data_IF_269520787132
#
_entry.id   IF_269520787132
#
_cell.length_a   1.000
_cell.length_b   1.000
_cell.length_c   1.000
_cell.angle_alpha   90.00
_cell.angle_beta   90.00
_cell.angle_gamma   90.00
#
_symmetry.space_group_name_H-M   'P 1'
#
loop_
_entity.id
_entity.type
_entity.pdbx_description
1 polymer ?
#
# COMPACT_ATOMS: atom_id res chain seq x y z
N UNK A 1 -4.46 -6.74 30.67
CA UNK A 1 -5.34 -6.28 29.37
C UNK A 1 -4.61 -7.59 28.78
N UNK A 2 -5.87 -8.39 28.09
CA UNK A 2 -5.95 -9.36 26.67
C UNK A 2 -5.48 -9.25 25.91
N UNK A 3 -4.12 -9.46 24.94
CA UNK A 3 -4.07 -9.59 24.30
C UNK A 3 -4.85 -9.70 22.81
N UNK A 4 -4.39 -8.80 21.94
CA UNK A 4 -5.71 -8.35 21.12
C UNK A 4 -5.27 -9.31 20.24
N UNK A 5 -5.80 -10.08 19.50
CA UNK A 5 -5.48 -11.34 18.47
C UNK A 5 -5.18 -10.36 16.82
N UNK A 6 -4.17 -11.24 16.47
CA UNK A 6 -4.09 -10.52 15.17
C UNK A 6 -3.46 -11.63 14.37
N UNK A 7 -4.29 -11.33 12.69
CA UNK A 7 -3.53 -12.01 11.62
C UNK A 7 -2.81 -11.12 10.56
N UNK A 8 -1.13 -11.95 10.35
CA UNK A 8 -0.76 -11.15 9.23
C UNK A 8 -1.26 -11.41 7.95
N UNK A 9 -1.71 -10.81 7.10
CA UNK A 9 -2.04 -11.21 5.50
C UNK A 9 -0.90 -10.63 4.30
N UNK A 10 -0.48 -12.01 3.42
CA UNK A 10 0.54 -11.32 2.55
C UNK A 10 -0.21 -11.83 1.39
N UNK A 11 -0.53 -11.41 0.39
CA UNK A 11 -0.30 -11.57 -1.07
C UNK A 11 0.94 -11.87 -1.65
N UNK A 12 1.14 -13.25 -2.24
CA UNK A 12 2.70 -13.26 -2.74
C UNK A 12 2.59 -13.61 -4.04
N UNK A 13 3.72 -13.46 -4.83
CA UNK A 13 4.17 -13.80 -6.37
C UNK A 13 5.58 -13.95 -6.50
N UNK A 14 5.80 -14.95 -6.91
CA UNK A 14 6.65 -15.74 -6.91
C UNK A 14 8.10 -15.08 -6.04
N UNK A 15 7.07 -15.32 -4.51
CA UNK A 15 8.08 -15.33 -3.56
C UNK A 15 9.58 -15.68 -3.84
N UNK A 16 10.76 -15.07 -3.15
CA UNK A 16 12.04 -15.75 -3.00
C UNK A 16 12.70 -15.12 -1.57
N UNK A 17 14.05 -15.17 -1.82
CA UNK A 17 15.05 -14.64 -0.40
C UNK A 17 14.20 -13.42 0.55
N UNK A 18 14.08 -12.51 -0.25
CA UNK A 18 13.09 -11.16 0.40
C UNK A 18 11.94 -11.49 1.44
N UNK A 19 11.06 -12.79 1.04
CA UNK A 19 9.82 -13.23 1.60
C UNK A 19 10.58 -14.14 2.96
N UNK A 20 11.42 -15.05 2.41
CA UNK A 20 12.11 -15.54 3.45
C UNK A 20 12.61 -15.03 4.51
N UNK A 21 13.38 -13.68 4.52
CA UNK A 21 13.62 -12.46 5.32
C UNK A 21 12.49 -11.93 6.16
N UNK A 22 11.04 -11.82 5.15
CA UNK A 22 9.89 -11.06 5.79
C UNK A 22 9.44 -12.59 7.12
N UNK A 23 9.39 -13.49 6.67
CA UNK A 23 8.89 -14.68 7.80
C UNK A 23 9.75 -14.10 8.70
N UNK A 24 11.07 -14.55 8.38
CA UNK A 24 12.01 -14.60 9.91
C UNK A 24 11.32 -13.63 10.54
N UNK A 25 11.46 -12.31 10.03
CA UNK A 25 11.24 -11.16 11.11
C UNK A 25 9.72 -11.19 11.47
N UNK A 26 9.24 -11.54 10.71
CA UNK A 26 7.58 -12.13 11.49
C UNK A 26 7.54 -12.93 12.34
N UNK A 27 8.45 -13.46 12.60
CA UNK A 27 8.07 -14.90 13.72
C UNK A 27 8.88 -14.25 14.74
N UNK A 28 9.67 -13.22 14.47
CA UNK A 28 10.70 -12.77 15.77
C UNK A 28 10.24 -11.62 16.28
N UNK A 29 8.75 -11.00 16.03
CA UNK A 29 7.81 -10.14 16.97
C UNK A 29 7.68 -10.32 18.05
N UNK A 30 7.64 -9.02 18.84
CA UNK A 30 7.42 -9.01 20.02
C UNK A 30 5.95 -9.45 20.43
N UNK A 31 5.27 -8.88 19.48
CA UNK A 31 4.05 -8.78 19.64
C UNK A 31 3.25 -10.04 19.40
N UNK A 32 2.73 -10.93 19.70
CA UNK A 32 2.70 -12.39 18.99
C UNK A 32 1.60 -12.40 18.17
N UNK A 33 2.04 -13.12 17.09
CA UNK A 33 1.20 -12.91 15.78
C UNK A 33 0.38 -14.01 16.03
N UNK A 34 -0.81 -14.57 15.93
CA UNK A 34 -1.71 -15.64 16.10
C UNK A 34 -1.63 -16.45 14.54
N UNK A 35 -1.66 -15.93 13.34
CA UNK A 35 -1.46 -16.56 11.93
C UNK A 35 -0.95 -15.46 10.49
N UNK A 36 -0.21 -16.53 10.00
CA UNK A 36 0.23 -15.69 8.94
C UNK A 36 -0.38 -15.89 7.59
N UNK A 37 -1.09 -15.21 7.05
CA UNK A 37 -1.89 -16.23 5.70
C UNK A 37 -1.73 -15.49 4.85
N UNK A 38 -0.69 -16.67 3.57
CA UNK A 38 -0.44 -16.38 2.58
C UNK A 38 -0.99 -16.63 1.20
N UNK A 39 -1.65 -15.27 0.41
CA UNK A 39 -2.49 -15.82 -0.41
C UNK A 39 -1.33 -15.84 -1.80
N UNK A 40 -1.13 -16.85 -2.25
CA UNK A 40 0.50 -17.24 -3.08
C UNK A 40 -0.12 -17.19 -4.66
N UNK A 41 0.22 -17.08 -5.41
CA UNK A 41 -0.22 -16.42 -6.51
C UNK A 41 0.97 -17.73 -7.35
N UNK A 42 0.38 -19.01 -8.36
CA UNK A 42 0.81 -19.83 -9.00
C UNK A 42 2.43 -20.38 -8.03
N UNK A 43 0.84 -22.10 -7.43
CA UNK A 43 1.56 -23.32 -6.50
C UNK A 43 2.86 -23.29 -6.98
N UNK A 44 3.46 -23.36 -7.75
CA UNK A 44 4.55 -23.54 -8.63
C UNK A 44 6.11 -22.80 -7.70
N UNK A 45 5.55 -21.76 -7.01
CA UNK A 45 6.47 -20.71 -7.29
C UNK A 45 7.04 -20.98 -5.10
N UNK A 46 5.79 -22.05 -5.10
CA UNK A 46 6.07 -21.89 -3.16
C UNK A 46 6.93 -23.11 -3.02
N UNK A 47 7.95 -22.50 -1.73
CA UNK A 47 8.75 -23.68 -0.88
C UNK A 47 8.23 -24.17 0.19
N UNK A 48 7.40 -25.59 -0.18
CA UNK A 48 7.17 -26.23 1.04
C UNK A 48 7.51 -26.02 2.08
N UNK A 49 8.96 -26.16 1.99
CA UNK A 49 9.87 -26.02 3.32
C UNK A 49 9.43 -24.75 4.35
N UNK A 50 8.62 -23.60 3.69
CA UNK A 50 8.81 -22.35 4.60
C UNK A 50 7.24 -22.52 5.64
N UNK A 51 6.21 -23.56 5.26
CA UNK A 51 5.05 -24.41 6.34
C UNK A 51 5.77 -24.68 7.58
N UNK A 52 7.27 -25.61 7.40
CA UNK A 52 7.45 -26.51 8.39
C UNK A 52 8.94 -25.57 9.28
N UNK A 53 9.57 -24.70 8.34
CA UNK A 53 10.02 -23.71 9.32
C UNK A 53 9.38 -22.16 9.92
N UNK A 54 8.46 -22.47 9.46
CA UNK A 54 7.22 -21.31 10.02
C UNK A 54 5.91 -21.90 10.34
N UNK A 55 5.92 -22.26 11.67
CA UNK A 55 4.33 -22.97 11.44
C UNK A 55 3.47 -22.10 11.63
N UNK A 56 3.57 -20.67 11.93
CA UNK A 56 2.19 -19.58 11.77
C UNK A 56 1.83 -19.65 10.24
N UNK A 57 2.59 -19.54 9.46
CA UNK A 57 1.70 -19.59 7.78
C UNK A 57 0.89 -20.56 7.31
N UNK A 58 0.12 -20.25 7.31
CA UNK A 58 -1.09 -21.24 6.54
C UNK A 58 -1.17 -20.62 4.75
N UNK A 59 -1.07 -21.63 4.00
CA UNK A 59 -1.03 -20.30 2.06
C UNK A 59 -2.07 -21.34 1.59
N UNK A 60 -2.52 -20.03 0.64
CA UNK A 60 -3.60 -20.51 0.47
C UNK A 60 -3.36 -20.12 -1.36
N UNK A 61 -3.16 -20.55 -2.14
CA UNK A 61 -3.03 -21.04 -3.69
C UNK A 61 -3.91 -20.55 -4.67
N UNK A 62 -3.57 -19.10 -5.22
CA UNK A 62 -4.67 -18.73 -6.39
C UNK A 62 -3.51 -19.17 -8.05
N UNK A 63 -4.37 -19.15 -9.10
CA UNK A 63 -4.04 -18.66 -10.34
C UNK A 63 -4.14 -17.08 -10.77
N UNK A 64 -3.07 -16.95 -11.81
CA UNK A 64 -2.77 -15.71 -12.03
C UNK A 64 -3.71 -15.16 -12.42
N UNK A 65 -4.41 -15.31 -13.24
CA UNK A 65 -6.08 -14.73 -13.68
C UNK A 65 -6.90 -14.55 -12.52
N UNK A 66 -6.83 -15.25 -11.15
CA UNK A 66 -7.69 -15.13 -10.30
C UNK A 66 -7.41 -13.80 -9.22
N UNK A 67 -6.10 -13.68 -9.63
CA UNK A 67 -5.59 -12.06 -8.74
C UNK A 67 -6.10 -11.17 -9.21
N UNK A 68 -6.45 -9.89 -7.91
CA UNK A 68 -6.98 -9.19 -7.74
C UNK A 68 -6.42 -8.66 -6.44
N UNK A 69 -6.26 -7.06 -6.83
CA UNK A 69 -5.42 -6.08 -5.40
C UNK A 69 -6.40 -5.99 -4.27
N UNK A 70 -7.81 -5.95 -4.87
CA UNK A 70 -9.12 -6.14 -3.85
C UNK A 70 -9.29 -6.98 -3.57
N UNK A 71 -9.69 -7.64 -4.22
CA UNK A 71 -10.35 -9.40 -3.90
C UNK A 71 -9.63 -10.38 -2.84
N UNK A 72 -8.07 -10.32 -3.89
CA UNK A 72 -7.51 -11.12 -3.27
C UNK A 72 -6.95 -10.92 -1.51
N UNK A 73 -7.15 -9.59 -1.23
CA UNK A 73 -6.68 -9.23 0.36
C UNK A 73 -8.00 -9.59 1.05
N UNK A 74 -9.60 -9.53 0.48
CA UNK A 74 -10.92 -9.33 1.02
C UNK A 74 -11.38 -10.63 1.24
N UNK A 75 -10.84 -12.10 0.12
CA UNK A 75 -11.19 -13.35 0.40
C UNK A 75 -9.68 -13.83 2.10
N UNK A 76 -8.60 -13.06 1.63
CA UNK A 76 -7.95 -13.74 2.59
C UNK A 76 -8.36 -12.84 4.22
N UNK A 77 -8.77 -12.11 4.19
CA UNK A 77 -9.95 -11.34 5.75
C UNK A 77 -10.67 -12.35 6.07
N UNK A 78 -11.65 -12.96 5.11
CA UNK A 78 -12.06 -13.76 5.39
C UNK A 78 -12.45 -15.35 6.01
N UNK A 79 -11.02 -15.66 5.47
CA UNK A 79 -10.17 -16.94 6.33
C UNK A 79 -9.81 -15.88 8.24
N UNK A 80 -9.54 -15.20 8.46
CA UNK A 80 -9.85 -14.42 9.79
C UNK A 80 -10.45 -14.42 10.37
N UNK A 81 -10.29 -14.99 11.92
CA UNK A 81 -11.28 -14.70 13.22
C UNK A 81 -10.48 -13.72 13.96
N UNK A 82 -9.52 -12.83 13.83
CA UNK A 82 -8.89 -12.50 14.36
C UNK A 82 -9.25 -10.58 14.40
N UNK A 83 -9.50 -9.63 15.90
CA UNK A 83 -9.51 -8.95 15.90
C UNK A 83 -9.21 -7.40 15.28
N UNK A 84 -7.29 -7.72 14.69
CA UNK A 84 -6.91 -6.96 13.95
C UNK A 84 -6.73 -7.67 12.49
N UNK A 85 -6.54 -7.23 11.48
CA UNK A 85 -5.70 -7.81 10.13
C UNK A 85 -4.19 -6.72 10.11
N UNK A 86 -3.77 -7.46 9.77
CA UNK A 86 -2.33 -6.83 9.57
C UNK A 86 -1.78 -7.14 7.73
N UNK A 87 -2.21 -6.11 6.91
CA UNK A 87 -2.20 -6.33 5.57
C UNK A 87 -0.22 -5.73 5.34
N UNK A 88 0.37 -6.73 4.72
CA UNK A 88 1.62 -6.52 4.30
C UNK A 88 1.88 -7.03 2.58
N UNK A 89 3.44 -6.72 1.81
CA UNK A 89 3.25 -6.78 0.82
C UNK A 89 4.67 -8.00 0.90
N UNK A 90 4.89 -8.72 0.13
CA UNK A 90 5.58 -9.76 0.43
C UNK A 90 7.50 -8.98 0.75
N UNK A 91 7.69 -7.62 0.23
CA UNK A 91 9.00 -7.10 0.07
C UNK A 91 9.06 -6.03 0.95
N UNK A 92 7.76 -5.47 2.18
CA UNK A 92 7.92 -4.67 3.14
C UNK A 92 8.81 -5.58 4.57
N UNK A 93 10.11 -5.02 4.66
CA UNK A 93 10.49 -5.73 5.76
C UNK A 93 10.82 -5.14 6.76
N UNK A 94 9.94 -5.60 7.71
CA UNK A 94 10.06 -5.41 9.81
C UNK A 94 11.86 -4.30 9.71
N UNK A 95 11.02 -3.48 10.06
CA UNK A 95 12.70 -2.55 10.04
C UNK A 95 13.41 -3.33 12.02
N UNK A 96 12.35 -3.79 12.88
CA UNK A 96 12.49 -3.82 14.25
C UNK A 96 11.28 -5.04 14.89
N UNK A 97 11.98 -5.21 15.76
CA UNK A 97 10.97 -6.06 16.71
C UNK A 97 9.37 -5.34 17.51
N UNK A 98 9.30 -4.42 17.37
CA UNK A 98 8.28 -3.72 17.94
C UNK A 98 7.26 -3.73 16.30
N UNK A 99 7.26 -3.86 15.05
CA UNK A 99 6.47 -3.28 14.23
C UNK A 99 5.01 -3.55 14.70
N UNK A 100 4.55 -5.01 14.85
CA UNK A 100 3.16 -5.21 15.07
C UNK A 100 2.67 -4.70 16.13
N UNK A 101 3.55 -4.42 17.78
CA UNK A 101 3.18 -3.91 18.48
C UNK A 101 2.81 -2.52 18.49
N UNK A 102 3.36 -1.74 17.48
CA UNK A 102 3.34 -0.48 17.17
C UNK A 102 2.13 -0.13 16.36
N UNK A 103 1.45 -0.76 15.56
CA UNK A 103 0.62 -0.66 14.90
C UNK A 103 -0.98 -1.03 15.70
N UNK A 104 -0.73 -1.92 16.50
CA UNK A 104 -1.48 -2.65 17.28
C UNK A 104 -2.32 -1.50 18.49
N UNK A 105 -1.25 -0.91 18.82
CA UNK A 105 -1.25 0.21 19.91
C UNK A 105 -2.15 1.23 19.00
N UNK A 106 -1.49 1.87 17.57
CA UNK A 106 -2.26 2.73 16.84
C UNK A 106 -3.66 2.83 16.41
N UNK A 107 -4.07 1.18 16.74
CA UNK A 107 -5.59 1.28 16.55
C UNK A 107 -6.23 1.29 17.93
N UNK A 108 -5.57 0.44 18.76
CA UNK A 108 -6.31 0.49 20.18
C UNK A 108 -6.48 1.73 20.58
N UNK A 109 -4.83 2.52 21.42
CA UNK A 109 -5.06 3.61 21.96
C UNK A 109 -5.93 4.91 21.14
N UNK A 110 -6.15 4.90 20.40
CA UNK A 110 -7.03 6.02 19.56
C UNK A 110 -8.59 5.47 19.13
N UNK A 111 -9.28 6.39 19.91
CA UNK A 111 -11.08 5.94 19.58
C UNK A 111 -11.02 6.32 18.28
N UNK A 112 -12.27 5.59 17.35
CA UNK A 112 -12.61 5.43 16.03
C UNK A 112 -11.16 5.10 15.20
N UNK A 113 -9.68 4.71 15.36
CA UNK A 113 -9.10 4.22 14.69
C UNK A 113 -9.69 2.72 13.83
N UNK A 114 -9.62 3.11 12.44
CA UNK A 114 -10.43 1.43 11.62
C UNK A 114 -9.15 1.12 11.20
N UNK A 115 -8.02 2.44 10.84
CA UNK A 115 -7.03 1.86 10.25
C UNK A 115 -5.09 2.12 10.38
N UNK A 116 -4.40 1.69 10.67
CA UNK A 116 -3.18 2.43 10.65
C UNK A 116 -2.37 2.00 9.99
N UNK A 117 -1.26 2.47 9.60
CA UNK A 117 -0.56 2.20 8.64
C UNK A 117 1.13 2.88 8.77
N UNK A 118 2.28 2.19 8.46
CA UNK A 118 3.17 1.78 8.97
C UNK A 118 4.40 2.79 7.93
N UNK A 119 5.75 3.37 8.56
CA UNK A 119 6.36 4.19 8.20
C UNK A 119 6.87 3.35 7.23
N UNK A 120 6.99 3.54 6.11
CA UNK A 120 8.46 3.14 4.99
C UNK A 120 9.29 3.74 5.21
N UNK A 121 10.35 2.76 4.99
CA UNK A 121 12.44 3.32 5.47
C UNK A 121 12.67 3.07 3.40
N UNK A 122 13.31 4.00 3.26
CA UNK A 122 13.83 2.99 2.08
C UNK A 122 15.11 2.08 2.17
N UNK A 123 14.99 0.81 1.80
CA UNK A 123 16.02 -0.13 1.34
C UNK A 123 17.90 0.17 0.83
N UNK A 124 18.78 0.01 0.89
CA UNK A 124 20.15 0.21 1.20
C UNK A 124 20.34 0.64 -0.35
N UNK A 125 19.49 0.04 -1.58
CA UNK A 125 19.86 0.15 -2.62
C UNK A 125 19.16 1.49 -3.21
N UNK A 126 18.08 2.26 -2.26
CA UNK A 126 17.36 3.11 -2.82
C UNK A 126 18.52 4.27 -3.52
N UNK A 127 17.95 4.33 -4.88
CA UNK A 127 18.60 6.03 -5.15
C UNK A 127 18.07 7.25 -4.88
N UNK A 128 18.86 7.89 -4.74
CA UNK A 128 19.29 9.24 -3.93
C UNK A 128 17.83 10.25 -3.86
N UNK A 129 17.07 10.06 -5.20
CA UNK A 129 15.88 10.60 -5.11
C UNK A 129 14.77 10.17 -4.67
N UNK A 130 14.37 8.83 -4.50
CA UNK A 130 13.76 7.98 -4.04
C UNK A 130 13.51 7.85 -2.35
N UNK A 131 15.09 7.98 -1.72
CA UNK A 131 15.41 8.30 -0.35
C UNK A 131 14.42 9.44 0.20
N UNK A 132 14.51 10.65 -0.96
CA UNK A 132 13.79 11.89 -0.25
C UNK A 132 12.83 11.62 -0.27
N UNK A 133 11.96 11.01 -1.56
CA UNK A 133 10.62 10.84 -1.42
C UNK A 133 10.17 10.31 -0.62
N UNK A 134 10.91 8.99 -0.33
CA UNK A 134 10.18 8.49 1.38
C UNK A 134 10.03 9.12 2.45
N UNK A 135 11.13 9.86 2.80
CA UNK A 135 11.17 10.75 3.76
C UNK A 135 9.77 11.76 3.85
N UNK A 136 9.90 12.06 2.18
CA UNK A 136 8.57 13.25 2.11
C UNK A 136 7.75 12.86 2.71
N UNK A 137 7.19 11.52 2.18
CA UNK A 137 5.33 11.28 2.26
C UNK A 137 5.57 10.27 3.59
N UNK A 138 6.37 9.70 4.45
CA UNK A 138 6.47 9.29 5.28
C UNK A 138 7.64 9.79 6.38
N UNK A 139 7.03 10.93 6.75
CA UNK A 139 7.82 12.01 8.16
C UNK A 139 8.18 10.95 9.23
N UNK A 140 8.97 11.43 9.85
CA UNK A 140 9.15 11.22 11.71
C UNK A 140 8.09 11.16 12.94
N UNK A 141 6.93 11.79 12.31
CA UNK A 141 5.89 12.44 13.28
C UNK A 141 5.02 11.72 12.95
N UNK A 142 4.40 10.92 13.80
CA UNK A 142 3.00 10.24 13.71
C UNK A 142 1.75 11.48 13.38
N UNK A 143 0.64 10.60 13.01
CA UNK A 143 -0.67 11.80 12.72
C UNK A 143 -1.87 11.08 12.49
N UNK A 144 -2.87 11.33 13.37
CA UNK A 144 -4.42 11.15 12.85
C UNK A 144 -4.57 11.75 12.12
N UNK A 145 -5.30 10.91 10.87
CA UNK A 145 -6.02 11.69 10.01
C UNK A 145 -7.81 11.46 9.88
N UNK A 146 -8.58 12.58 9.95
CA UNK A 146 -10.05 12.40 10.14
C UNK A 146 -10.83 13.06 8.77
N UNK A 147 -12.22 13.35 8.76
CA UNK A 147 -12.92 13.96 7.58
C UNK A 147 -12.70 15.33 8.03
N UNK A 148 -12.60 16.11 9.02
CA UNK A 148 -12.31 17.48 9.14
C UNK A 148 -10.53 17.79 8.44
N UNK A 149 -9.86 16.70 8.41
CA UNK A 149 -8.77 17.40 7.83
C UNK A 149 -8.61 17.27 5.91
N UNK A 150 -9.85 16.71 5.49
CA UNK A 150 -9.92 16.60 3.87
C UNK A 150 -9.66 18.17 3.44
N UNK A 151 -10.61 19.24 3.73
CA UNK A 151 -10.28 20.62 3.74
C UNK A 151 -8.55 21.21 3.89
N UNK A 152 -7.18 20.68 4.50
CA UNK A 152 -6.54 21.38 4.76
C UNK A 152 -5.26 20.30 3.86
N UNK A 153 -5.26 18.56 3.60
CA UNK A 153 -4.66 17.52 3.44
C UNK A 153 -5.31 17.06 2.57
N UNK A 154 -6.30 17.33 1.77
CA UNK A 154 -6.52 16.94 0.51
C UNK A 154 -6.50 15.28 0.40
N UNK A 155 -6.76 14.78 -1.06
CA UNK A 155 -6.24 13.32 -1.05
C UNK A 155 -5.54 12.74 0.06
N UNK A 156 -4.22 13.08 0.61
CA UNK A 156 -3.91 12.56 1.45
C UNK A 156 -4.15 12.04 2.96
N UNK A 157 -5.63 13.22 3.62
CA UNK A 157 -6.34 12.54 4.54
C UNK A 157 -7.22 10.68 4.22
N UNK A 158 -7.08 9.97 2.91
CA UNK A 158 -7.49 9.00 2.28
C UNK A 158 -6.36 8.03 2.32
N UNK A 159 -4.86 8.77 2.71
CA UNK A 159 -3.54 8.10 2.28
C UNK A 159 -3.61 6.56 3.27
N UNK A 160 -3.82 5.42 3.04
CA UNK A 160 -3.38 4.53 3.85
C UNK A 160 -2.47 3.78 2.75
N UNK A 161 -1.49 2.44 3.21
CA UNK A 161 -0.60 1.58 2.68
C UNK A 161 -0.62 0.48 3.18
N UNK A 162 -1.09 -0.35 1.61
CA UNK A 162 -1.28 -2.09 2.64
C UNK A 162 0.23 -2.56 1.87
N UNK A 163 0.94 -2.26 1.75
CA UNK A 163 2.48 -2.25 2.09
C UNK A 163 2.93 -2.37 3.48
N UNK A 164 2.50 -1.95 4.31
CA UNK A 164 1.98 -2.42 5.15
C UNK A 164 1.29 -1.64 6.47
N UNK A 165 -0.24 -2.22 6.69
CA UNK A 165 -1.08 -0.87 6.84
C UNK A 165 -2.29 -2.29 8.37
N UNK A 166 -2.42 -1.91 9.88
CA UNK A 166 -3.49 -2.57 10.47
C UNK A 166 -5.15 -2.58 10.24
N UNK A 167 -5.67 -2.90 10.12
CA UNK A 167 -7.53 -2.77 10.30
C UNK A 167 -8.16 -3.19 11.35
N UNK A 168 -9.12 -2.41 11.63
CA UNK A 168 -9.42 -3.35 12.76
C UNK A 168 -11.21 -4.06 12.28
N UNK A 169 -10.78 -5.52 12.92
CA UNK A 169 -11.38 -5.84 11.67
C UNK A 169 -13.18 -5.54 11.89
N UNK A 170 -13.59 -5.73 13.21
CA UNK A 170 -15.05 -5.03 13.25
C UNK A 170 -15.42 -3.95 12.24
N UNK A 171 -14.64 -2.86 12.08
CA UNK A 171 -14.86 -1.71 11.20
C UNK A 171 -14.66 -2.42 9.95
N UNK A 172 -13.32 -3.14 9.55
CA UNK A 172 -13.08 -3.56 8.35
C UNK A 172 -14.63 -4.44 7.37
N UNK A 173 -15.41 -5.50 8.30
CA UNK A 173 -16.38 -6.14 8.09
C UNK A 173 -17.74 -4.76 7.77
N UNK A 174 -18.10 -4.03 9.05
CA UNK A 174 -19.31 -3.40 8.91
C UNK A 174 -18.87 -2.35 7.47
N UNK A 175 -17.71 -2.17 6.81
CA UNK A 175 -17.72 -1.03 5.84
C UNK A 175 -17.92 -2.17 4.38
N UNK A 176 -17.80 -3.85 4.45
CA UNK A 176 -17.73 -4.52 3.73
C UNK A 176 -16.62 -4.63 2.65
N UNK A 177 -15.45 -4.45 3.77
CA UNK A 177 -14.18 -4.82 3.47
C UNK A 177 -13.24 -3.88 2.10
N UNK A 178 -12.22 -4.30 1.21
CA UNK A 178 -11.69 -4.11 0.36
C UNK A 178 -12.76 -4.02 -1.22
N UNK A 179 -12.71 -3.09 -2.29
CA UNK A 179 -13.47 -2.91 -3.01
C UNK A 179 -13.66 -5.01 -3.96
N UNK A 180 -14.38 -5.32 -4.29
CA UNK A 180 -14.26 -7.02 -4.89
C UNK A 180 -13.50 -6.25 -6.09
N UNK A 181 -13.24 -5.29 -6.97
CA UNK A 181 -12.40 -4.93 -7.79
C UNK A 181 -11.42 -3.75 -7.64
N UNK A 182 -10.25 -3.90 -7.60
CA UNK A 182 -9.83 -2.74 -7.76
C UNK A 182 -8.43 -2.94 -8.66
N UNK A 183 -8.16 -2.21 -9.74
CA UNK A 183 -6.75 -2.34 -10.29
C UNK A 183 -5.70 -1.72 -9.97
N UNK A 184 -5.87 -1.20 -9.00
CA UNK A 184 -4.88 -0.22 -7.66
C UNK A 184 -5.60 0.27 -6.85
N UNK A 185 -4.82 1.18 -5.60
CA UNK A 185 -5.09 1.49 -4.40
C UNK A 185 -6.31 1.48 -3.76
N UNK A 186 -6.72 -0.34 -3.49
CA UNK A 186 -7.56 -0.93 -2.64
C UNK A 186 -7.74 -0.18 -0.83
N UNK A 187 -6.50 0.31 -0.99
CA UNK A 187 -6.36 0.45 0.75
C UNK A 187 -6.91 1.96 0.82
N UNK A 188 -6.47 3.02 -0.27
CA UNK A 188 -7.11 4.26 -0.33
C UNK A 188 -8.51 4.19 -0.57
N UNK A 189 -9.17 3.62 -1.27
CA UNK A 189 -10.15 4.07 -1.50
C UNK A 189 -11.08 3.62 -0.28
N UNK A 190 -10.54 1.93 0.78
CA UNK A 190 -11.06 1.66 1.60
C UNK A 190 -10.93 2.71 2.55
N UNK A 191 -9.83 3.37 2.74
CA UNK A 191 -9.88 4.65 3.97
C UNK A 191 -10.88 5.47 3.64
N UNK A 192 -10.97 6.24 2.24
CA UNK A 192 -11.62 7.13 1.75
C UNK A 192 -13.34 6.69 2.65
N UNK A 193 -13.90 5.15 2.30
CA UNK A 193 -14.76 5.09 2.82
C UNK A 193 -15.53 5.37 4.16
N UNK A 194 -14.37 4.60 4.99
CA UNK A 194 -13.73 4.78 6.37
C UNK A 194 -14.43 6.11 6.80
N UNK A 195 -13.06 7.22 6.14
CA UNK A 195 -13.19 8.25 6.77
C UNK A 195 -14.60 8.88 7.00
N UNK A 196 -15.15 8.94 5.31
CA UNK A 196 -16.65 9.25 5.14
C UNK A 196 -17.54 8.80 6.22
N UNK A 197 -17.23 7.42 6.97
CA UNK A 197 -18.03 7.28 7.89
C UNK A 197 -17.99 7.61 9.35
N UNK A 198 -16.86 8.49 9.13
CA UNK A 198 -16.41 9.13 11.01
C UNK A 198 -15.30 8.52 11.48
N UNK A 199 -14.54 7.84 10.55
CA UNK A 199 -13.82 6.08 11.55
C UNK A 199 -12.28 7.60 11.22
N UNK A 200 -11.09 6.98 11.94
CA UNK A 200 -10.20 7.64 11.85
C UNK A 200 -8.81 6.89 10.77
N UNK A 201 -7.61 7.01 10.13
CA UNK A 201 -6.98 6.85 9.63
C UNK A 201 -5.35 7.24 10.51
N UNK A 202 -4.85 6.40 11.30
CA UNK A 202 -3.52 6.85 11.91
C UNK A 202 -1.96 6.55 10.97
N UNK A 203 -1.37 7.30 10.81
CA UNK A 203 -0.26 7.21 10.72
C UNK A 203 0.85 7.02 11.65
N UNK A 204 1.39 5.55 11.93
CA UNK A 204 2.25 5.03 12.98
C UNK A 204 3.63 5.62 12.51
N UNK A 205 4.29 6.28 12.67
CA UNK A 205 5.80 6.30 12.71
C UNK A 205 6.76 5.56 12.97
N UNK A 206 6.40 5.21 14.35
CA UNK A 206 6.92 4.00 15.39
C UNK A 206 7.46 2.63 14.68
N UNK A 207 5.86 2.55 13.78
CA UNK A 207 5.56 0.93 13.02
C UNK A 207 6.46 1.21 11.66
N UNK A 208 7.94 0.59 11.34
CA UNK A 208 9.03 1.13 10.21
C UNK A 208 8.90 -0.18 9.77
N UNK A 209 8.81 -0.06 7.95
CA UNK A 209 8.88 -1.30 7.66
C UNK A 209 10.31 -0.83 6.50
N UNK A 210 11.11 -1.34 5.94
CA UNK A 210 11.83 -1.59 4.77
C UNK A 210 11.62 -1.87 3.17
N UNK A 211 10.92 -0.81 2.60
CA UNK A 211 10.18 -1.07 1.55
C UNK A 211 10.25 0.55 0.64
N UNK A 212 10.79 -0.03 -0.68
CA UNK A 212 11.25 1.07 -1.97
C UNK A 212 11.61 0.43 -2.82
N UNK A 213 11.29 0.59 -4.20
CA UNK A 213 11.29 0.39 -5.66
C UNK A 213 12.66 1.64 -6.40
N UNK A 214 13.09 1.02 -7.06
CA UNK A 214 13.95 2.13 -7.65
C UNK A 214 13.48 2.35 -9.71
N UNK A 215 12.03 2.39 -9.27
CA UNK A 215 11.11 2.96 -10.99
C UNK A 215 12.01 3.25 -12.32
N UNK A 216 11.86 3.07 -13.08
CA UNK A 216 12.06 3.37 -14.71
C UNK A 216 11.05 4.23 -14.58
N UNK A 217 10.84 5.62 -15.77
CA UNK A 217 10.10 6.13 -16.02
C UNK A 217 8.85 5.50 -16.54
N UNK A 218 9.15 4.88 -17.65
CA UNK A 218 8.11 3.67 -18.17
C UNK A 218 7.64 3.09 -17.10
N UNK A 219 7.91 2.12 -15.89
CA UNK A 219 7.29 1.99 -14.35
C UNK A 219 6.66 3.13 -14.11
N UNK A 220 6.90 4.08 -13.76
CA UNK A 220 6.22 5.31 -13.55
C UNK A 220 4.73 5.39 -13.86
N UNK A 221 4.88 5.80 -15.49
CA UNK A 221 3.52 6.00 -16.30
C UNK A 221 2.79 4.79 -16.28
N UNK A 222 3.35 3.49 -16.58
CA UNK A 222 2.59 2.58 -16.29
C UNK A 222 1.54 2.23 -14.78
N UNK A 223 2.29 2.27 -13.63
CA UNK A 223 1.93 2.74 -12.27
C UNK A 223 0.58 3.63 -12.20
N UNK A 224 1.20 4.93 -12.60
CA UNK A 224 0.52 6.29 -12.35
C UNK A 224 -0.89 6.26 -13.36
N UNK A 225 -0.95 5.60 -14.15
CA UNK A 225 -2.04 5.32 -15.20
C UNK A 225 -3.18 4.43 -14.43
N UNK A 226 -2.54 3.24 -14.04
CA UNK A 226 -3.26 2.57 -13.30
C UNK A 226 -4.02 3.23 -11.72
N UNK A 227 -3.18 4.09 -10.69
CA UNK A 227 -3.52 5.19 -10.07
C UNK A 227 -5.11 5.94 -10.69
N UNK A 228 -4.01 6.61 -12.34
CA UNK A 228 -5.55 6.93 -12.85
C UNK A 228 -6.91 6.67 -13.08
N UNK A 229 -6.93 5.44 -13.85
CA UNK A 229 -8.12 4.57 -13.92
C UNK A 229 -9.30 4.10 -12.64
N UNK A 230 -8.02 4.04 -11.18
CA UNK A 230 -8.62 3.75 -9.99
C UNK A 230 -8.95 4.89 -9.10
N UNK A 231 -8.85 5.89 -9.72
CA UNK A 231 -9.43 7.06 -9.37
C UNK A 231 -10.33 7.46 -9.78
N UNK A 232 -10.75 7.17 -11.18
CA UNK A 232 -12.42 7.36 -12.67
C UNK A 232 -12.83 6.20 -11.82
N UNK A 233 -12.55 5.33 -11.76
CA UNK A 233 -13.50 4.21 -11.27
C UNK A 233 -14.57 4.10 -9.88
N UNK A 234 -13.64 5.32 -9.05
CA UNK A 234 -14.13 5.57 -7.66
C UNK A 234 -14.59 7.25 -7.48
N UNK A 235 -15.38 7.53 -7.88
CA UNK A 235 -15.49 9.37 -8.06
C UNK A 235 -16.08 9.48 -6.52
N UNK A 236 -17.13 8.22 -6.37
CA UNK A 236 -17.14 8.53 -4.54
C UNK A 236 -16.32 8.98 -3.17
N UNK A 237 -15.17 8.16 -3.99
CA UNK A 237 -14.23 8.84 -2.93
C UNK A 237 -13.36 9.98 -3.35
N UNK A 238 -12.65 10.46 -4.74
CA UNK A 238 -11.95 11.21 -5.47
C UNK A 238 -12.48 12.22 -5.61
N UNK A 239 -14.00 12.83 -6.52
CA UNK A 239 -14.00 13.66 -6.70
C UNK A 239 -14.25 14.83 -5.69
N UNK A 240 -14.04 16.15 -6.42
CA UNK A 240 -13.81 17.18 -5.31
C UNK A 240 -12.79 16.87 -4.77
N UNK A 241 -12.04 15.96 -4.54
CA UNK A 241 -10.80 16.17 -3.58
C UNK A 241 -9.39 16.31 -4.11
N UNK A 242 -8.70 18.03 -3.64
CA UNK A 242 -7.69 18.07 -3.98
C UNK A 242 -6.42 17.10 -4.12
N UNK A 243 -5.99 16.34 -5.37
CA UNK A 243 -4.97 15.95 -5.75
C UNK A 243 -3.82 16.29 -6.27
N UNK A 244 -3.99 16.79 -6.96
CA UNK A 244 -2.44 17.32 -7.89
C UNK A 244 -1.78 18.78 -7.23
N UNK A 245 -2.30 19.44 -6.52
CA UNK A 245 -1.52 20.07 -5.29
C UNK A 245 0.27 19.76 -4.85
N UNK A 246 -0.50 18.27 -4.15
CA UNK A 246 0.96 17.41 -3.77
C UNK A 246 1.84 17.04 -4.33
N UNK A 247 1.39 16.44 -6.02
CA UNK A 247 2.30 16.07 -6.85
C UNK A 247 3.41 17.71 -7.26
N UNK A 248 2.53 18.52 -7.16
CA UNK A 248 3.71 19.73 -7.49
C UNK A 248 4.48 20.24 -6.10
N UNK A 249 3.85 20.15 -5.36
CA UNK A 249 4.89 20.45 -3.92
C UNK A 249 5.70 19.56 -3.94
N UNK A 250 5.77 18.25 -3.63
CA UNK A 250 6.99 17.05 -3.80
C UNK A 250 7.96 17.41 -5.15
N UNK A 251 7.30 17.72 -5.90
CA UNK A 251 8.61 18.00 -7.60
C UNK A 251 9.33 19.32 -6.86
N UNK A 252 8.74 20.84 -6.29
CA UNK A 252 9.40 21.75 -5.80
C UNK A 252 10.24 21.69 -4.96
N UNK A 253 9.70 21.02 -3.64
CA UNK A 253 10.26 20.68 -2.54
C UNK A 253 11.66 19.42 -2.94
N UNK A 254 11.97 18.52 -3.78
CA UNK A 254 12.88 17.61 -3.95
C UNK A 254 13.60 18.51 -5.34
N UNK A 255 13.50 19.19 -6.19
CA UNK A 255 14.34 20.21 -6.51
C UNK A 255 15.18 21.31 -5.41
N UNK A 256 14.38 21.93 -4.82
CA UNK A 256 15.06 22.86 -3.74
C UNK A 256 16.02 21.66 -2.97
N UNK A 257 15.79 20.35 -2.44
CA UNK A 257 16.73 19.99 -1.51
C UNK A 257 17.93 19.40 -2.55
N UNK A 258 17.76 19.16 -4.09
CA UNK A 258 18.56 18.45 -5.10
C UNK A 258 20.21 20.16 -5.13
N UNK A 259 19.34 20.90 -5.10
CA UNK A 259 20.28 21.88 -5.42
C UNK A 259 20.99 22.04 -4.20
N UNK A 260 19.93 22.08 -2.41
CA UNK A 260 21.04 22.58 -1.82
C UNK A 260 21.62 21.28 -1.38
N UNK A 261 21.50 20.25 -1.57
CA UNK A 261 22.84 18.80 -1.10
C UNK A 261 23.65 18.66 -2.21
N UNK A 262 23.86 19.53 -3.36
CA UNK A 262 24.74 19.77 -4.44
C UNK A 262 24.57 18.57 -5.21
N UNK A 263 23.06 18.15 -5.37
CA UNK A 263 23.27 17.19 -6.61
C UNK A 263 22.23 17.28 -7.98
N UNK A 264 22.48 18.47 -8.43
CA UNK A 264 21.59 19.38 -9.38
C UNK A 264 21.59 19.00 -10.80
N UNK A 265 22.40 17.60 -11.00
CA UNK A 265 22.30 16.63 -11.87
C UNK A 265 21.47 15.95 -12.29
N UNK A 266 20.58 15.52 -10.91
CA UNK A 266 19.84 14.51 -10.92
C UNK A 266 18.39 15.66 -11.08
N UNK A 267 18.64 17.02 -11.64
CA UNK A 267 17.37 17.27 -11.76
C UNK A 267 16.55 16.96 -13.08
N UNK A 268 17.12 16.62 -14.22
CA UNK A 268 16.63 16.54 -15.40
C UNK A 268 15.66 14.82 -15.39
N UNK A 269 16.40 14.35 -14.60
CA UNK A 269 15.68 12.77 -14.27
C UNK A 269 14.39 13.49 -13.36
N UNK A 270 14.39 14.21 -12.44
CA UNK A 270 13.65 14.65 -11.24
C UNK A 270 11.96 14.85 -12.43
N UNK A 271 12.59 15.47 -13.63
CA UNK A 271 11.60 16.52 -14.76
C UNK A 271 10.79 15.01 -15.56
N UNK A 272 11.40 14.18 -15.85
CA UNK A 272 11.48 13.01 -16.79
C UNK A 272 10.42 11.74 -15.74
N UNK A 273 10.54 11.94 -14.46
CA UNK A 273 9.84 10.97 -13.71
C UNK A 273 8.80 11.65 -13.83
N UNK A 274 8.68 12.79 -13.33
CA UNK A 274 7.51 13.56 -13.03
C UNK A 274 6.59 13.79 -13.94
N UNK A 275 7.18 14.03 -15.82
CA UNK A 275 6.37 13.93 -16.48
C UNK A 275 5.66 12.56 -16.35
N UNK A 276 6.29 11.75 -16.07
CA UNK A 276 6.01 10.17 -16.98
C UNK A 276 4.66 9.83 -15.89
N UNK A 277 4.79 10.55 -14.75
CA UNK A 277 3.91 10.20 -13.79
C UNK A 277 2.54 10.94 -14.05
N UNK A 278 3.00 11.93 -14.24
CA UNK A 278 1.96 13.06 -14.95
C UNK A 278 0.85 12.61 -15.96
N UNK A 279 1.71 12.12 -17.06
CA UNK A 279 1.15 11.42 -18.63
C UNK A 279 0.10 9.98 -18.39
N UNK A 280 1.18 9.63 -17.28
CA UNK A 280 0.08 8.08 -16.96
C UNK A 280 -1.39 8.65 -15.91
N UNK A 281 -1.33 9.61 -15.38
CA UNK A 281 -2.34 9.89 -14.27
C UNK A 281 -3.47 10.36 -15.15
N UNK A 282 -2.99 11.44 -15.77
CA UNK A 282 -3.54 12.45 -16.95
C UNK A 282 -4.34 11.30 -17.99
N UNK A 283 -3.86 9.94 -18.48
CA UNK A 283 -4.36 9.14 -19.78
C UNK A 283 -5.22 8.13 -18.85
N UNK A 284 -4.82 7.83 -17.69
CA UNK A 284 -5.64 7.20 -16.66
C UNK A 284 -6.94 7.31 -16.29
N UNK A 285 -6.76 8.81 -15.78
CA UNK A 285 -8.36 9.20 -15.12
C UNK A 285 -9.25 9.77 -16.37
N UNK A 286 -8.80 9.30 -18.02
CA UNK A 286 -9.24 9.29 -18.86
C UNK A 286 -9.85 8.56 -19.87
N UNK A 287 -9.08 7.41 -19.06
CA UNK A 287 -9.42 5.91 -20.19
C UNK A 287 -10.23 5.23 -20.72
N UNK A 288 -11.51 5.47 -20.21
CA UNK A 288 -12.81 5.37 -21.08
C UNK A 288 -13.33 6.48 -22.57
N UNK A 289 -11.94 7.12 -22.82
CA UNK A 289 -11.77 8.12 -24.05
C UNK A 289 -10.93 7.16 -24.59
N UNK A 290 -10.21 6.16 -24.33
CA UNK A 290 -8.87 5.36 -25.08
C UNK A 290 -9.27 4.25 -25.80
N UNK A 291 -8.71 4.38 -27.30
CA UNK A 291 -9.06 2.37 -27.60
C UNK A 291 -8.84 1.32 -26.44
N UNK A 292 -9.16 0.11 -26.41
CA UNK A 292 -8.33 -0.69 -25.87
C UNK A 292 -6.93 -1.23 -25.86
N UNK A 293 -6.64 -0.89 -27.02
CA UNK A 293 -4.94 -1.46 -27.51
C UNK A 293 -4.30 -0.66 -26.80
N UNK A 294 -4.49 0.60 -27.06
CA UNK A 294 -3.94 1.84 -26.14
C UNK A 294 -3.93 1.59 -24.29
N UNK A 295 -5.35 1.10 -24.13
CA UNK A 295 -5.37 0.99 -21.97
C UNK A 295 -4.28 -0.31 -22.10
N UNK A 296 -4.43 -1.17 -22.73
CA UNK A 296 -3.36 -2.52 -22.59
C UNK A 296 -1.88 -2.36 -22.80
N UNK A 297 -1.58 -1.32 -23.71
CA UNK A 297 -0.37 -0.94 -23.40
C UNK A 297 0.36 0.29 -22.64
N UNK A 298 -1.15 0.61 -21.56
CA UNK A 298 -0.42 1.25 -20.56
C UNK A 298 -0.65 1.02 -19.28
N UNK A 299 -0.78 0.03 -19.44
CA UNK A 299 -1.50 -0.45 -17.96
C UNK A 299 -0.87 -1.51 -17.03
N UNK A 300 -0.32 -1.51 -16.08
CA UNK A 300 0.82 -2.81 -15.72
C UNK A 300 -0.25 -4.18 -15.23
N UNK A 301 -1.60 -3.78 -14.70
CA UNK A 301 -2.68 -4.85 -14.55
C UNK A 301 -3.69 -5.50 -16.16
N UNK A 302 -2.67 -5.82 -17.20
CA UNK A 302 -3.24 -6.49 -18.04
C UNK A 302 -4.88 -7.50 -17.97
N UNK A 303 -4.39 -8.34 -16.88
CA UNK A 303 -5.58 -8.98 -16.35
C UNK A 303 -6.96 -8.57 -15.90
N UNK A 304 -6.65 -7.67 -15.26
CA UNK A 304 -7.81 -6.31 -14.65
C UNK A 304 -9.03 -6.50 -16.07
N UNK A 305 -8.57 -5.66 -17.15
CA UNK A 305 -9.14 -5.48 -18.16
C UNK A 305 -9.54 -7.14 -18.98
N UNK A 306 -8.91 -7.83 -19.28
CA UNK A 306 -9.39 -8.89 -19.47
C UNK A 306 -10.97 -9.80 -18.78
N UNK A 307 -11.08 -9.53 -17.32
CA UNK A 307 -12.21 -9.69 -16.52
C UNK A 307 -13.46 -8.53 -16.59
N UNK A 308 -13.25 -7.94 -17.32
CA UNK A 308 -14.19 -6.79 -17.85
C UNK A 308 -15.02 -7.45 -18.94
N UNK A 309 -15.17 -8.15 -19.45
CA UNK A 309 -15.34 -8.81 -20.71
C UNK A 309 -16.28 -10.48 -20.03
#
# INVERSE_FOLDING_TARGET
MSTVKIDVIIPAYRPGEEFEKLLERLSAQKYPINRIIVMNTEKKFWKKQWEIDYPLVEVHHLMKEEFDHGATRRKAAELSDAEILVFMTQDALPADRELIGNLVSAIVDHENAGAAYARQLPKEDCRFLEKYTRSFNYPAQSCIKTEKDVQTRGIKTYFCSNVCAAYDHRIYNELGGFPERAIFNEDMIYAGWMVKKGYAVVYAADAKVYHSHNYSCAQQFHRNFDLGVSQAEHPEVFEGVPSEGEGIRLVKKSMAYLVRTGHIWLIPGLFFQSASKYAGYFLGKRYQNLPEKLILSCTMSPYYWKKRR
#
